data_IF_614658682422
#
_entry.id   IF_614658682422
#
_cell.length_a   1.000
_cell.length_b   1.000
_cell.length_c   1.000
_cell.angle_alpha   90.00
_cell.angle_beta   90.00
_cell.angle_gamma   90.00
#
_symmetry.space_group_name_H-M   'P 1'
#
loop_
_entity.id
_entity.type
_entity.pdbx_description
1 polymer ?
#
# COMPACT_ATOMS: atom_id res chain seq x y z
N UNK A 1 3.39 -12.26 15.75
CA UNK A 1 2.83 -13.09 15.59
C UNK A 1 3.06 -13.85 13.78
N UNK A 2 4.23 -13.51 13.08
CA UNK A 2 4.41 -14.27 12.20
C UNK A 2 6.09 -14.22 12.18
N UNK A 3 6.50 -15.39 12.36
CA UNK A 3 7.84 -15.83 12.87
C UNK A 3 9.13 -15.70 12.11
N UNK A 4 8.80 -15.77 10.75
CA UNK A 4 9.69 -15.77 9.70
C UNK A 4 9.70 -14.08 9.15
N UNK A 5 8.70 -13.39 9.08
CA UNK A 5 8.75 -12.33 8.24
C UNK A 5 9.97 -11.43 8.62
N UNK A 6 10.33 -10.52 7.51
CA UNK A 6 11.50 -9.29 7.44
C UNK A 6 10.96 -8.59 7.28
N UNK A 7 11.05 -7.39 8.18
CA UNK A 7 10.71 -6.29 7.65
C UNK A 7 11.15 -4.66 6.97
N UNK A 8 10.75 -4.09 5.61
CA UNK A 8 11.73 -3.81 5.08
C UNK A 8 10.96 -2.12 4.97
N UNK A 9 12.24 -1.22 5.82
CA UNK A 9 12.19 0.17 5.74
C UNK A 9 13.33 1.25 4.86
N UNK A 10 12.45 1.96 4.37
CA UNK A 10 13.58 2.96 3.70
C UNK A 10 13.96 3.82 4.83
N UNK A 11 15.64 3.41 4.33
CA UNK A 11 16.87 4.69 5.30
C UNK A 11 16.93 5.79 4.40
N UNK A 12 15.96 6.70 4.62
CA UNK A 12 15.93 7.82 4.30
C UNK A 12 17.15 9.16 4.87
N UNK A 13 17.33 8.95 5.92
CA UNK A 13 18.06 9.73 6.90
C UNK A 13 18.94 9.31 8.47
N UNK A 14 19.70 9.48 8.76
CA UNK A 14 20.44 9.02 9.75
C UNK A 14 19.53 8.97 11.01
N UNK A 15 19.00 10.37 10.92
CA UNK A 15 18.03 10.68 12.36
C UNK A 15 16.61 9.68 12.23
N UNK A 16 16.53 10.01 11.26
CA UNK A 16 15.07 8.67 11.23
C UNK A 16 15.22 7.26 11.68
N UNK A 17 16.49 6.92 10.52
CA UNK A 17 16.52 5.43 11.07
C UNK A 17 17.28 4.89 12.60
N UNK A 18 17.83 5.98 13.28
CA UNK A 18 17.99 5.88 14.26
C UNK A 18 17.12 5.72 15.66
N UNK A 19 16.10 6.67 14.93
CA UNK A 19 14.22 6.70 15.76
C UNK A 19 13.86 5.57 15.86
N UNK A 20 13.61 4.82 14.63
CA UNK A 20 13.24 4.27 13.98
C UNK A 20 13.37 2.85 14.57
N UNK A 21 14.70 2.59 14.68
CA UNK A 21 15.15 1.14 15.67
C UNK A 21 15.18 1.24 16.77
N UNK A 22 15.14 2.48 17.56
CA UNK A 22 14.64 2.40 18.80
C UNK A 22 13.17 2.52 18.82
N UNK A 23 12.34 2.47 18.38
CA UNK A 23 11.00 1.98 18.51
C UNK A 23 10.87 0.83 18.34
N UNK A 24 11.26 0.39 17.30
CA UNK A 24 11.08 -0.92 16.85
C UNK A 24 11.66 -1.83 18.33
N UNK A 25 12.84 -1.78 18.85
CA UNK A 25 13.23 -2.37 19.80
C UNK A 25 12.37 -2.20 21.22
N UNK A 26 12.34 -0.93 21.01
CA UNK A 26 10.71 -0.71 22.46
C UNK A 26 10.00 -1.65 22.72
N UNK A 27 8.73 -1.90 21.59
CA UNK A 27 7.98 -2.84 20.66
C UNK A 27 8.82 -4.31 20.55
N UNK A 28 9.83 -4.29 21.02
CA UNK A 28 10.38 -5.71 21.43
C UNK A 28 10.67 -6.90 19.55
N UNK A 29 10.89 -5.70 19.12
CA UNK A 29 11.27 -6.21 17.66
C UNK A 29 12.56 -6.71 17.14
N UNK A 30 13.19 -7.66 16.89
CA UNK A 30 14.42 -7.94 17.13
C UNK A 30 14.96 -7.31 15.89
N UNK A 31 15.64 -6.55 15.72
CA UNK A 31 16.75 -5.68 14.49
C UNK A 31 17.46 -6.01 13.56
N UNK A 32 17.54 -7.33 13.47
CA UNK A 32 17.83 -8.30 12.48
C UNK A 32 16.93 -9.28 11.97
N UNK A 33 15.64 -8.89 12.32
CA UNK A 33 14.90 -8.40 11.36
C UNK A 33 14.03 -7.75 10.40
N UNK A 34 15.00 -6.60 10.80
CA UNK A 34 14.54 -5.48 9.62
C UNK A 34 15.76 -4.49 9.06
N UNK A 35 15.02 -4.40 7.81
CA UNK A 35 15.94 -3.80 6.60
C UNK A 35 15.93 -2.84 6.28
N UNK A 36 16.98 -1.56 6.54
CA UNK A 36 17.08 -0.55 6.46
C UNK A 36 17.59 -0.41 4.69
N UNK A 37 16.56 -0.18 4.08
CA UNK A 37 17.06 -0.37 2.51
C UNK A 37 17.37 1.28 1.65
N UNK A 38 18.86 1.80 1.80
CA UNK A 38 18.60 2.84 0.79
C UNK A 38 17.67 3.33 -0.32
N UNK A 39 17.85 4.78 -0.77
CA UNK A 39 17.22 5.17 -1.67
C UNK A 39 18.08 4.61 -3.00
N UNK A 40 17.07 4.35 -3.89
CA UNK A 40 18.02 4.14 -5.59
C UNK A 40 16.70 4.51 -6.36
N UNK A 41 17.46 4.42 -7.58
CA UNK A 41 16.76 4.66 -8.96
C UNK A 41 15.38 4.04 -8.71
N UNK A 42 14.33 4.72 -9.60
CA UNK A 42 12.87 4.64 -9.37
C UNK A 42 12.94 2.96 -10.65
N UNK A 43 13.68 2.49 -11.55
CA UNK A 43 13.67 0.71 -11.68
C UNK A 43 13.57 -0.20 -11.12
N UNK A 44 15.00 0.15 -9.99
CA UNK A 44 15.45 -0.72 -8.82
C UNK A 44 14.73 -1.07 -7.46
N UNK A 45 13.71 0.89 -7.19
CA UNK A 45 12.77 0.27 -6.05
C UNK A 45 11.38 -0.43 -6.63
N UNK A 46 11.22 -0.43 -8.16
CA UNK A 46 10.55 -0.99 -8.90
C UNK A 46 10.44 -2.51 -8.83
N UNK A 47 11.66 -3.01 -8.90
CA UNK A 47 12.09 -4.40 -8.82
C UNK A 47 12.36 -4.65 -7.81
N UNK A 48 13.01 -3.87 -6.55
CA UNK A 48 12.74 -4.13 -4.89
C UNK A 48 11.34 -4.82 -4.77
N UNK A 49 10.52 -3.95 -4.78
CA UNK A 49 9.08 -4.07 -4.55
C UNK A 49 8.62 -5.49 -4.89
N UNK A 50 8.88 -6.11 -6.16
CA UNK A 50 8.51 -7.50 -6.18
C UNK A 50 9.23 -8.12 -5.87
N UNK A 51 10.31 -8.14 -4.66
CA UNK A 51 11.02 -8.96 -4.27
C UNK A 51 9.80 -9.23 -2.73
N UNK A 52 9.10 -8.44 -2.45
CA UNK A 52 8.12 -8.61 -0.72
C UNK A 52 7.01 -8.69 -1.17
N UNK A 53 6.13 -9.96 -0.16
CA UNK A 53 5.42 -10.23 -0.58
C UNK A 53 3.69 -9.44 -0.09
N UNK A 54 4.05 -8.54 0.65
CA UNK A 54 2.45 -7.72 1.35
C UNK A 54 3.15 -6.24 1.66
N UNK A 55 2.44 -4.86 0.66
CA UNK A 55 2.90 -3.72 1.77
C UNK A 55 2.39 -3.51 2.65
N UNK A 56 2.56 -2.56 3.77
CA UNK A 56 1.86 -2.32 5.13
C UNK A 56 1.75 -1.10 4.67
N UNK A 57 0.48 -0.38 4.25
CA UNK A 57 0.44 0.88 4.07
C UNK A 57 0.58 2.10 5.87
N UNK A 58 1.02 3.32 5.64
CA UNK A 58 1.03 3.83 6.92
C UNK A 58 -0.06 4.58 7.00
N UNK A 59 -0.42 4.77 8.74
CA UNK A 59 -1.81 5.73 8.83
C UNK A 59 -1.20 6.99 10.18
N UNK A 60 -1.90 7.89 10.11
CA UNK A 60 -2.52 7.89 9.62
C UNK A 60 -2.68 9.23 8.02
N UNK A 61 -1.54 9.05 7.43
CA UNK A 61 -0.69 9.38 6.27
C UNK A 61 -0.84 8.47 5.43
N UNK A 62 -1.61 8.05 4.59
CA UNK A 62 -1.97 6.83 3.23
C UNK A 62 -0.73 7.16 2.77
N UNK A 63 0.20 6.33 1.79
CA UNK A 63 0.85 6.31 0.73
C UNK A 63 -0.18 6.72 -0.52
N UNK A 64 0.49 7.48 -1.58
CA UNK A 64 -0.16 7.89 -2.40
C UNK A 64 0.37 7.50 -3.82
N UNK A 65 1.44 8.20 -4.07
CA UNK A 65 2.15 7.74 -5.58
C UNK A 65 2.82 6.30 -5.36
N UNK A 66 3.30 5.90 -4.32
CA UNK A 66 3.78 4.85 -3.57
C UNK A 66 2.72 4.23 -3.79
N UNK A 67 1.62 3.72 -3.18
CA UNK A 67 0.46 2.91 -2.94
C UNK A 67 -0.02 2.72 -4.99
N UNK A 68 0.47 3.60 -5.95
CA UNK A 68 -0.06 3.28 -7.20
C UNK A 68 1.53 2.31 -7.53
N UNK A 69 2.78 2.69 -7.15
CA UNK A 69 3.72 1.78 -7.42
C UNK A 69 3.60 0.37 -6.77
N UNK A 70 3.36 0.43 -6.19
CA UNK A 70 2.97 -0.68 -5.59
C UNK A 70 2.58 -1.71 -6.12
N UNK A 71 1.18 -1.64 -6.57
CA UNK A 71 0.16 -1.94 -6.82
C UNK A 71 0.47 -2.17 -8.35
N UNK A 72 1.28 -1.36 -9.16
CA UNK A 72 1.80 -1.62 -10.58
C UNK A 72 2.92 -2.65 -10.68
N UNK A 73 3.29 -2.67 -10.08
CA UNK A 73 4.44 -3.62 -9.57
C UNK A 73 3.72 -5.26 -9.25
N UNK A 74 2.04 -5.22 -8.96
CA UNK A 74 2.06 -6.30 -8.42
C UNK A 74 2.19 -6.73 -7.29
N UNK A 75 2.09 -6.01 -5.96
CA UNK A 75 2.44 -5.98 -4.98
C UNK A 75 1.60 -6.08 -4.01
N UNK A 76 0.58 -6.75 -3.64
CA UNK A 76 -0.52 -6.21 -2.29
C UNK A 76 -0.35 -5.70 -1.28
N UNK A 77 -1.20 -4.84 -0.98
CA UNK A 77 -1.34 -4.09 -0.16
C UNK A 77 -2.48 -3.55 0.96
N UNK A 78 -1.83 -3.74 2.41
CA UNK A 78 -3.08 -4.00 2.96
C UNK A 78 -2.87 -1.99 3.20
N UNK A 79 -4.09 -1.65 3.59
CA UNK A 79 -4.27 -0.34 4.53
C UNK A 79 -5.38 0.03 5.16
N UNK A 80 -5.09 0.84 6.51
CA UNK A 80 -5.82 1.31 7.68
C UNK A 80 -6.39 3.09 6.38
N UNK A 81 -8.06 2.34 6.43
CA UNK A 81 -8.39 3.91 6.10
C UNK A 81 -9.17 4.46 7.19
N UNK A 82 -8.82 5.83 7.06
CA UNK A 82 -9.11 6.93 7.87
C UNK A 82 -10.27 8.00 7.62
N UNK A 83 -10.80 8.84 7.92
CA UNK A 83 -11.72 10.23 7.66
C UNK A 83 -11.40 11.79 6.91
N UNK A 84 -9.61 11.61 6.90
CA UNK A 84 -9.33 12.41 6.06
C UNK A 84 -8.94 12.12 4.98
N UNK A 85 -8.73 12.83 3.72
CA UNK A 85 -8.39 12.99 2.38
C UNK A 85 -7.14 12.06 2.52
N UNK A 86 -5.88 12.46 3.48
CA UNK A 86 -4.41 11.94 3.16
C UNK A 86 -4.86 9.77 3.21
N UNK A 87 -5.54 9.78 4.55
CA UNK A 87 -6.13 8.96 5.17
C UNK A 87 -7.24 7.94 4.64
N UNK A 88 -7.33 8.15 2.81
CA UNK A 88 -8.04 7.69 2.23
C UNK A 88 -7.38 6.91 0.81
N UNK A 89 -6.42 7.75 0.85
CA UNK A 89 -5.71 7.69 -1.01
C UNK A 89 -5.45 6.21 -1.22
N UNK A 90 -4.84 5.29 -0.06
CA UNK A 90 -4.87 4.24 -0.65
C UNK A 90 -5.74 3.06 -0.45
N UNK A 91 -6.49 3.36 0.59
CA UNK A 91 -8.24 2.61 0.05
C UNK A 91 -8.87 2.88 -0.94
N UNK A 92 -8.85 4.41 -2.02
CA UNK A 92 -9.46 4.52 -2.78
C UNK A 92 -8.70 3.97 -4.51
N UNK A 93 -7.32 3.76 -3.75
CA UNK A 93 -6.93 2.90 -5.06
C UNK A 93 -7.84 1.42 -4.73
N UNK A 94 -7.30 0.81 -3.92
CA UNK A 94 -7.78 -0.59 -4.27
C UNK A 94 -9.04 -0.50 -4.11
N UNK A 95 -9.83 0.07 -3.57
CA UNK A 95 -11.54 0.20 -4.49
C UNK A 95 -11.53 0.21 -5.94
N UNK A 96 -10.97 1.19 -6.17
CA UNK A 96 -10.97 1.24 -7.84
C UNK A 96 -10.62 0.12 -8.20
N UNK A 97 -10.02 -0.42 -8.02
CA UNK A 97 -9.51 -1.99 -9.02
C UNK A 97 -10.32 -3.18 -8.33
N UNK A 98 -10.96 -3.08 -7.26
CA UNK A 98 -11.45 -4.43 -6.77
C UNK A 98 -11.12 -5.48 -5.74
N UNK A 99 -10.34 -4.37 -4.71
CA UNK A 99 -9.70 -5.10 -3.71
C UNK A 99 -10.06 -4.42 -2.41
N UNK A 100 -11.52 -4.39 -2.06
CA UNK A 100 -11.71 -3.94 -0.89
C UNK A 100 -11.84 -4.25 0.66
N UNK A 101 -11.83 -5.84 0.13
CA UNK A 101 -10.94 -6.97 1.63
C UNK A 101 -9.69 -6.50 1.98
N UNK A 102 -8.73 -5.93 1.18
CA UNK A 102 -7.22 -5.17 1.38
C UNK A 102 -7.97 -3.28 2.13
N UNK A 103 -8.74 -3.03 2.46
CA UNK A 103 -9.27 -1.81 3.04
C UNK A 103 -9.89 -1.96 4.71
N UNK A 104 -9.21 -1.89 5.49
CA UNK A 104 -9.44 -1.77 7.29
C UNK A 104 -10.04 -0.43 7.70
N UNK A 105 -10.53 -0.29 8.69
CA UNK A 105 -10.76 0.98 9.64
C UNK A 105 -10.67 1.11 10.67
N UNK A 106 -9.71 -0.33 11.35
CA UNK A 106 -9.36 -0.06 12.94
C UNK A 106 -7.96 -0.76 12.55
N UNK A 107 -7.18 -0.66 13.20
CA UNK A 107 -5.90 -1.09 13.91
C UNK A 107 -5.77 -2.74 14.03
N UNK A 108 -6.83 -3.09 14.85
CA UNK A 108 -7.00 -4.99 15.22
C UNK A 108 -7.34 -5.24 13.74
N UNK A 109 -8.25 -5.44 13.14
CA UNK A 109 -8.34 -5.76 11.87
C UNK A 109 -7.33 -5.56 10.68
N UNK A 110 -6.80 -4.15 11.15
CA UNK A 110 -5.72 -4.23 10.11
C UNK A 110 -4.51 -5.32 10.29
N UNK A 111 -3.90 -5.21 11.97
CA UNK A 111 -3.00 -6.47 11.96
C UNK A 111 -3.94 -7.82 11.97
N UNK A 112 -4.79 -8.27 11.84
CA UNK A 112 -5.28 -10.05 11.79
C UNK A 112 -4.97 -10.02 10.77
N UNK A 113 -5.53 -8.99 9.28
CA UNK A 113 -5.36 -8.84 7.80
C UNK A 113 -3.69 -9.50 7.48
N UNK A 114 -3.37 -8.65 7.85
CA UNK A 114 -1.66 -8.56 7.60
C UNK A 114 -1.08 -10.38 8.24
N UNK A 115 -1.88 -10.98 9.40
CA UNK A 115 -1.20 -12.18 10.03
C UNK A 115 -1.74 -13.47 8.75
N UNK A 116 -2.84 -13.13 8.63
CA UNK A 116 -3.94 -13.97 7.74
C UNK A 116 -3.18 -13.83 6.72
N UNK A 117 -2.72 -12.74 6.11
CA UNK A 117 -2.14 -12.99 4.58
C UNK A 117 -0.83 -13.55 4.64
N UNK A 118 0.18 -13.25 5.76
CA UNK A 118 1.24 -13.80 5.60
C UNK A 118 1.21 -15.35 6.28
N UNK A 119 0.33 -16.36 6.59
CA UNK A 119 -0.13 -17.55 6.61
C UNK A 119 -0.83 -18.22 5.45
N UNK A 120 -1.11 -17.19 4.38
CA UNK A 120 -1.99 -17.76 3.26
C UNK A 120 -1.34 -16.57 2.16
N UNK A 121 0.11 -17.84 1.41
CA UNK A 121 0.29 -18.06 0.03
C UNK A 121 -0.18 -17.62 -1.46
N UNK A 122 -1.31 -18.82 -0.85
CA UNK A 122 -2.17 -18.76 -2.08
C UNK A 122 -3.11 -17.24 -2.28
N UNK A 123 -3.52 -16.93 -0.81
CA UNK A 123 -4.08 -15.91 -0.76
C UNK A 123 -3.18 -14.47 -1.72
N UNK A 124 -2.12 -14.74 -1.32
CA UNK A 124 -1.18 -13.66 -1.66
C UNK A 124 -0.83 -13.81 -2.73
N UNK A 125 -1.05 -14.77 -3.90
CA UNK A 125 -0.42 -15.61 -4.98
C UNK A 125 -1.89 -14.52 -5.79
N UNK A 126 -3.44 -14.98 -5.61
CA UNK A 126 -4.35 -14.46 -6.23
C UNK A 126 -4.62 -13.06 -5.64
N UNK A 127 -3.93 -11.92 -5.00
CA UNK A 127 -4.21 -10.98 -5.27
C UNK A 127 -2.85 -10.02 -6.17
N UNK A 128 -1.48 -10.69 -6.31
CA UNK A 128 -0.59 -10.66 -7.50
C UNK A 128 -1.15 -10.99 -8.94
N UNK A 129 -1.79 -12.14 -9.23
CA UNK A 129 -2.12 -12.02 -9.91
C UNK A 129 -3.31 -11.60 -10.98
N UNK A 130 -4.64 -11.06 -9.78
CA UNK A 130 -5.47 -9.83 -9.88
C UNK A 130 -4.59 -8.35 -10.26
N UNK A 131 -3.50 -8.05 -9.90
CA UNK A 131 -2.67 -6.98 -10.22
C UNK A 131 -2.23 -6.90 -11.49
N UNK A 132 -1.93 -7.79 -11.58
CA UNK A 132 -0.75 -7.96 -12.68
C UNK A 132 -2.05 -8.41 -13.92
N UNK A 133 -2.45 -9.02 -13.77
CA UNK A 133 -3.95 -8.83 -15.01
C UNK A 133 -5.27 -7.81 -15.28
N UNK A 134 -4.95 -6.98 -14.24
CA UNK A 134 -5.92 -5.39 -13.91
C UNK A 134 -4.80 -4.22 -14.83
N UNK A 135 -3.50 -4.66 -14.96
CA UNK A 135 -2.67 -3.42 -15.66
C UNK A 135 -3.47 -3.25 -16.99
N UNK A 136 -4.20 -3.96 -17.49
CA UNK A 136 -4.77 -3.38 -19.02
C UNK A 136 -6.03 -2.80 -18.41
N UNK A 137 -6.83 -3.15 -18.07
CA UNK A 137 -8.00 -1.97 -17.58
C UNK A 137 -7.42 -0.42 -16.69
N UNK A 138 -6.44 -0.32 -16.29
CA UNK A 138 -5.70 0.61 -15.66
C UNK A 138 -5.22 1.59 -16.90
N UNK A 139 -4.96 0.81 -17.82
CA UNK A 139 -4.50 2.04 -19.53
C UNK A 139 -5.69 2.84 -19.90
N UNK A 140 -6.89 2.24 -19.84
CA UNK A 140 -8.52 3.00 -20.19
C UNK A 140 -8.98 4.02 -18.66
N UNK A 141 -8.26 3.72 -17.59
CA UNK A 141 -8.89 4.78 -16.77
C UNK A 141 -8.84 5.84 -16.58
N UNK A 142 -7.75 6.68 -17.14
CA UNK A 142 -7.39 8.29 -17.75
C UNK A 142 -8.89 8.92 -18.64
N UNK A 143 -9.44 8.04 -19.69
CA UNK A 143 -10.44 8.54 -20.18
C UNK A 143 -11.99 8.44 -19.04
N UNK A 144 -12.01 7.42 -18.60
CA UNK A 144 -13.14 7.43 -17.64
C UNK A 144 -13.20 8.29 -16.37
N UNK A 145 -12.16 8.81 -16.23
CA UNK A 145 -11.86 9.80 -14.71
C UNK A 145 -12.07 11.54 -15.33
N UNK A 146 -11.66 11.69 -16.81
CA UNK A 146 -11.60 12.58 -17.09
C UNK A 146 -13.64 12.81 -17.78
N UNK A 147 -14.06 11.72 -17.78
CA UNK A 147 -15.51 11.61 -18.28
C UNK A 147 -16.29 12.31 -17.12
N UNK A 148 -16.11 11.28 -16.03
CA UNK A 148 -16.53 11.12 -14.26
C UNK A 148 -16.58 12.85 -13.88
N UNK A 149 -15.26 13.13 -14.40
CA UNK A 149 -14.86 14.59 -14.16
C UNK A 149 -15.57 15.83 -14.57
N UNK A 150 -15.66 15.65 -15.85
CA UNK A 150 -16.65 17.00 -16.77
C UNK A 150 -17.92 16.36 -15.92
N UNK A 151 -18.45 15.39 -16.28
CA UNK A 151 -19.62 14.98 -15.95
C UNK A 151 -20.19 15.84 -14.55
N UNK A 152 -19.48 15.34 -13.73
CA UNK A 152 -20.04 16.39 -11.73
C UNK A 152 -19.48 18.10 -12.22
N UNK A 153 -18.36 18.14 -13.09
CA UNK A 153 -18.40 19.80 -13.13
C UNK A 153 -19.57 20.44 -13.69
N UNK A 154 -20.07 19.58 -15.35
CA UNK A 154 -21.40 19.86 -15.88
C UNK A 154 -22.76 20.01 -14.55
N UNK A 155 -22.73 18.93 -13.64
CA UNK A 155 -23.79 18.98 -13.06
C UNK A 155 -23.94 20.37 -11.72
N UNK A 156 -21.90 20.56 -11.03
CA UNK A 156 -22.36 21.40 -10.37
C UNK A 156 -22.72 23.13 -10.61
N UNK A 157 -22.37 23.13 -12.11
CA UNK A 157 -23.06 24.11 -12.60
C UNK A 157 -24.36 24.75 -13.17
N UNK A 158 -24.58 23.54 -13.41
CA UNK A 158 -26.24 23.59 -13.35
C UNK A 158 -27.23 23.71 -12.42
N UNK A 159 -26.68 23.45 -10.72
CA UNK A 159 -26.78 23.56 -9.76
C UNK A 159 -26.98 24.81 -8.73
N UNK A 160 -26.24 25.79 -9.94
CA UNK A 160 -26.15 27.10 -9.60
C UNK A 160 -27.59 28.21 -9.87
#
# INVERSE_FOLDING_TARGET
RVDDAVLWLLDDNASATRELKKQIAYHGVPLDRVVFAKRTSHPEYRARMQLADVFLDTTPYNSGSTARDVLDCGLPMVTLSGRTFVSRMAGSLLHSIGLDELITDNHADYENLVVDLAADRARLASYRHHLIQGHKLREAAPAKLVRSLETQLKQMVQAL
#
